data_IF_963037902721
#
_entry.id   IF_963037902721
#
_cell.length_a   1.000
_cell.length_b   1.000
_cell.length_c   1.000
_cell.angle_alpha   90.00
_cell.angle_beta   90.00
_cell.angle_gamma   90.00
#
_symmetry.space_group_name_H-M   'P 1'
#
loop_
_entity.id
_entity.type
_entity.pdbx_description
1 polymer ?
#
# COMPACT_ATOMS: atom_id res chain seq x y z
N UNK A 1 -13.66 9.49 -4.46
CA UNK A 1 -14.68 8.75 -4.23
C UNK A 1 -14.40 7.84 -3.54
N UNK A 2 -15.19 7.84 -2.28
CA UNK A 2 -15.00 6.66 -1.38
C UNK A 2 -15.35 5.13 -1.47
N UNK A 3 -14.93 3.95 -1.66
CA UNK A 3 -15.34 2.95 -1.45
C UNK A 3 -16.49 2.42 -0.30
N UNK A 4 -15.88 2.73 0.99
CA UNK A 4 -16.30 2.25 1.89
C UNK A 4 -15.57 3.48 3.26
N UNK A 5 -16.10 4.03 3.74
CA UNK A 5 -16.34 5.13 5.03
C UNK A 5 -17.34 4.93 6.10
N UNK A 6 -16.49 4.39 7.07
CA UNK A 6 -17.19 3.80 8.55
C UNK A 6 -16.46 4.37 9.13
N UNK A 7 -16.79 5.33 9.53
CA UNK A 7 -15.72 6.34 11.17
C UNK A 7 -15.84 5.69 12.32
N UNK A 8 -17.01 5.04 12.58
CA UNK A 8 -17.09 4.08 13.88
C UNK A 8 -17.16 3.20 14.38
N UNK A 9 -16.44 2.41 12.83
CA UNK A 9 -16.16 1.05 12.97
C UNK A 9 -14.66 0.87 13.91
N UNK A 10 -14.55 0.13 14.41
CA UNK A 10 -13.51 -0.51 15.50
C UNK A 10 -13.04 -1.23 14.34
N UNK A 11 -11.55 -1.69 13.93
CA UNK A 11 -10.57 -1.93 13.05
C UNK A 11 -9.59 -2.85 13.70
N UNK A 12 -8.72 -3.97 13.71
CA UNK A 12 -7.45 -4.12 13.70
C UNK A 12 -6.83 -3.72 12.14
N UNK A 13 -5.50 -2.59 12.44
CA UNK A 13 -4.60 -2.15 11.72
C UNK A 13 -3.04 -3.06 11.96
N UNK A 14 -2.82 -3.35 10.83
CA UNK A 14 -1.21 -3.63 10.75
C UNK A 14 -0.52 -2.01 10.26
N UNK A 15 0.42 -1.79 11.28
CA UNK A 15 1.38 -0.73 11.47
C UNK A 15 3.02 -0.67 10.89
N UNK A 16 3.07 -0.99 9.87
CA UNK A 16 4.38 -0.18 9.23
C UNK A 16 5.08 0.92 9.54
N UNK A 17 6.25 0.79 9.63
CA UNK A 17 7.42 2.03 10.14
C UNK A 17 8.31 1.72 9.26
N UNK A 18 9.16 2.77 8.26
CA UNK A 18 10.19 2.80 7.47
C UNK A 18 11.09 2.97 7.92
N UNK A 19 12.65 2.91 7.77
CA UNK A 19 13.85 3.78 8.20
C UNK A 19 13.82 5.07 8.15
N UNK A 20 13.14 5.52 6.82
CA UNK A 20 12.87 7.43 7.36
C UNK A 20 11.86 7.78 8.63
N UNK A 21 10.88 6.75 9.20
CA UNK A 21 10.23 7.05 9.99
C UNK A 21 8.54 7.12 9.84
N UNK A 22 8.11 6.96 8.29
CA UNK A 22 7.06 7.26 7.63
C UNK A 22 6.43 6.42 8.26
N UNK A 23 5.41 6.14 8.56
CA UNK A 23 4.52 5.22 9.71
C UNK A 23 2.87 5.31 8.59
N UNK A 24 2.69 3.95 8.39
CA UNK A 24 1.65 3.68 7.41
C UNK A 24 0.68 2.73 8.45
N UNK A 25 -1.05 3.26 8.48
CA UNK A 25 -1.37 2.09 9.35
C UNK A 25 -2.83 1.12 8.15
N UNK A 26 -3.00 0.10 8.40
CA UNK A 26 -3.80 -0.39 7.40
C UNK A 26 -4.39 -1.69 7.81
N UNK A 27 -5.55 -1.71 7.49
CA UNK A 27 -6.47 -3.28 7.56
C UNK A 27 -4.98 -4.44 6.94
N UNK A 28 -5.45 -5.29 7.42
CA UNK A 28 -4.38 -6.66 7.47
C UNK A 28 -4.99 -7.15 6.07
N UNK A 29 -6.04 -7.21 5.76
CA UNK A 29 -6.44 -7.26 3.86
C UNK A 29 -6.08 -5.98 3.18
N UNK A 30 -5.57 -5.27 3.43
CA UNK A 30 -5.16 -3.77 2.58
C UNK A 30 -4.14 -4.42 1.76
N UNK A 31 -4.12 -4.37 -0.28
CA UNK A 31 -3.02 -4.48 -0.81
C UNK A 31 -1.87 -3.47 -0.72
N UNK A 32 -0.40 -3.99 -0.29
CA UNK A 32 0.30 -3.28 -0.55
C UNK A 32 1.59 -3.53 -1.02
N UNK A 33 2.31 -2.93 -2.10
CA UNK A 33 3.27 -3.41 -2.81
C UNK A 33 4.74 -3.83 -1.85
N UNK A 34 5.02 -4.70 -1.25
CA UNK A 34 5.81 -4.75 -0.90
C UNK A 34 6.96 -6.17 -1.22
N UNK A 35 8.36 -6.41 -0.76
CA UNK A 35 9.35 -7.30 -1.38
C UNK A 35 10.76 -6.97 -0.99
N UNK A 36 11.58 -7.79 -1.23
CA UNK A 36 12.68 -7.73 -1.73
C UNK A 36 13.32 -6.54 -1.91
N UNK A 37 14.51 -5.76 -1.13
CA UNK A 37 14.77 -4.06 -1.49
C UNK A 37 15.82 -4.13 -2.64
N UNK A 38 16.27 -5.17 -3.05
CA UNK A 38 17.21 -4.88 -4.30
C UNK A 38 16.25 -5.47 -5.54
N UNK A 39 15.22 -6.17 -5.37
CA UNK A 39 13.55 -6.44 -6.52
C UNK A 39 13.49 -5.21 -6.46
N UNK A 40 13.36 -4.70 -6.03
CA UNK A 40 12.16 -3.30 -6.04
C UNK A 40 12.69 -2.58 -6.44
N UNK A 41 13.85 -1.98 -6.45
CA UNK A 41 14.59 -1.21 -6.77
C UNK A 41 14.99 -1.40 -8.29
N UNK A 42 14.86 -2.39 -8.28
CA UNK A 42 15.59 -3.05 -9.93
C UNK A 42 14.04 -2.58 -10.57
N UNK A 43 12.97 -2.91 -10.01
CA UNK A 43 11.50 -2.64 -10.72
C UNK A 43 11.32 -1.35 -11.05
N UNK A 44 11.71 -0.28 -10.35
CA UNK A 44 11.42 1.04 -10.02
C UNK A 44 12.27 1.37 -11.08
N UNK A 45 13.13 1.09 -11.49
CA UNK A 45 13.85 1.44 -12.58
C UNK A 45 13.39 1.29 -14.44
N UNK A 46 12.53 0.64 -13.78
CA UNK A 46 11.60 0.35 -15.44
C UNK A 46 10.69 1.70 -15.26
N UNK A 47 10.73 2.39 -16.76
CA UNK A 47 9.61 3.33 -16.93
C UNK A 47 8.25 2.70 -16.56
N UNK A 48 7.41 1.94 -16.31
CA UNK A 48 6.31 0.89 -15.99
C UNK A 48 6.71 0.28 -14.15
N UNK A 49 7.40 0.91 -13.83
CA UNK A 49 8.04 -0.17 -12.49
C UNK A 49 6.93 -0.06 -11.17
N UNK A 50 6.16 1.68 -11.11
CA UNK A 50 4.97 1.64 -10.12
C UNK A 50 3.95 1.06 -10.78
N UNK A 51 3.65 0.64 -11.39
CA UNK A 51 2.65 -0.03 -12.10
C UNK A 51 2.92 -1.82 -12.11
N UNK A 52 3.95 -2.35 -11.96
CA UNK A 52 4.35 -3.46 -11.91
C UNK A 52 4.24 -4.14 -10.15
N UNK A 53 4.60 -2.86 -9.42
CA UNK A 53 4.79 -2.96 -8.47
C UNK A 53 3.58 -3.09 -7.08
N UNK A 54 2.48 -2.12 -8.10
CA UNK A 54 1.16 -2.04 -7.40
C UNK A 54 0.32 -3.52 -7.78
N UNK A 55 0.47 -4.20 -9.06
CA UNK A 55 0.09 -5.16 -10.04
C UNK A 55 0.79 -6.53 -8.45
N UNK A 56 2.04 -6.62 -8.20
CA UNK A 56 2.45 -7.05 -7.11
C UNK A 56 2.08 -7.38 -5.86
N UNK A 57 1.03 -6.40 -5.39
CA UNK A 57 0.37 -6.35 -4.02
C UNK A 57 0.03 -7.44 -3.40
N UNK A 58 0.39 -7.29 -2.31
CA UNK A 58 0.06 -8.44 -1.51
C UNK A 58 -0.99 -7.94 0.02
N UNK A 59 -1.71 -8.68 0.52
CA UNK A 59 -2.03 -8.11 1.65
C UNK A 59 -1.17 -8.00 2.88
N UNK A 60 -1.30 -6.68 3.68
CA UNK A 60 -0.56 -6.25 4.34
C UNK A 60 -0.08 -7.35 5.92
N UNK A 61 -1.10 -7.74 6.10
CA UNK A 61 -0.56 -8.65 7.50
C UNK A 61 0.76 -9.80 7.00
N UNK A 62 1.08 -9.35 5.78
CA UNK A 62 2.38 -10.85 5.22
C UNK A 62 3.86 -9.73 5.05
N UNK A 63 3.73 -8.20 5.35
CA UNK A 63 4.63 -7.63 5.59
C UNK A 63 5.61 -7.74 6.83
N UNK A 64 7.06 -7.81 6.56
CA UNK A 64 7.46 -8.34 7.62
C UNK A 64 8.53 -7.24 7.45
N UNK A 65 9.55 -7.40 9.23
CA UNK A 65 10.56 -6.42 9.17
C UNK A 65 11.87 -6.51 7.98
N UNK A 66 12.29 -5.62 7.41
CA UNK A 66 13.79 -6.31 6.69
C UNK A 66 13.06 -6.20 5.18
N UNK A 67 11.30 -6.56 4.59
CA UNK A 67 10.89 -6.22 3.63
C UNK A 67 10.95 -4.26 2.91
N UNK A 68 11.06 -4.04 1.81
CA UNK A 68 11.07 -2.89 1.75
C UNK A 68 9.63 -2.40 0.64
N UNK A 69 9.18 -1.19 0.88
CA UNK A 69 7.86 -0.41 0.44
C UNK A 69 8.47 0.46 -0.55
N UNK A 70 7.91 1.04 -1.50
CA UNK A 70 7.74 2.05 -2.31
C UNK A 70 7.51 3.16 -1.59
N UNK A 71 7.79 4.34 -1.30
CA UNK A 71 7.68 5.56 -0.64
C UNK A 71 8.06 6.88 -1.67
N UNK A 72 7.08 8.23 -1.12
CA UNK A 72 7.19 9.29 -2.13
C UNK A 72 8.19 10.32 -0.94
N UNK A 73 9.22 10.63 -1.04
CA UNK A 73 10.15 11.70 -0.72
C UNK A 73 9.38 13.16 -0.78
N UNK A 74 9.75 14.22 0.21
CA UNK A 74 9.40 15.57 0.42
C UNK A 74 9.97 16.18 -1.43
N UNK A 75 10.40 16.06 -2.06
CA UNK A 75 10.65 16.40 -3.60
C UNK A 75 9.33 15.74 -4.19
N UNK A 76 8.99 14.64 -4.11
CA UNK A 76 7.67 14.17 -4.95
C UNK A 76 8.32 12.66 -5.91
N UNK A 77 9.68 12.37 -5.11
CA UNK A 77 10.39 11.20 -5.82
C UNK A 77 10.17 10.25 -5.14
N UNK A 78 9.79 9.12 -5.90
CA UNK A 78 9.83 7.76 -5.63
C UNK A 78 10.76 7.14 -5.26
N UNK A 79 11.16 6.55 -3.88
CA UNK A 79 12.03 5.69 -3.20
C UNK A 79 11.83 4.27 -2.77
N UNK A 80 12.78 3.71 -2.75
CA UNK A 80 12.56 2.24 -1.52
C UNK A 80 12.68 2.27 -0.34
N UNK A 81 12.18 2.46 0.58
CA UNK A 81 12.45 2.29 2.04
C UNK A 81 12.31 1.08 2.75
N UNK A 82 13.25 0.72 3.73
CA UNK A 82 12.93 -0.24 3.94
C UNK A 82 11.87 -0.65 5.76
N UNK A 83 11.02 -1.46 5.99
CA UNK A 83 10.45 -1.51 7.07
C UNK A 83 11.47 -2.02 8.28
N UNK A 84 11.23 -1.05 9.13
CA UNK A 84 12.02 -1.15 10.05
C UNK A 84 11.42 -1.27 11.65
N UNK A 85 9.70 -1.55 11.71
CA UNK A 85 9.02 -2.05 12.33
C UNK A 85 7.87 -2.54 11.66
N UNK A 86 7.09 -3.71 12.51
CA UNK A 86 5.76 -3.87 12.19
C UNK A 86 5.04 -3.97 13.69
N UNK A 87 3.98 -3.26 13.93
CA UNK A 87 2.76 -3.44 14.98
C UNK A 87 1.72 -4.08 14.70
N UNK A 88 0.69 -3.56 15.35
CA UNK A 88 -0.65 -4.57 15.42
C UNK A 88 -1.50 -3.54 16.13
N UNK A 89 -2.76 -2.67 16.22
CA UNK A 89 -2.76 -1.40 16.49
C UNK A 89 -4.63 -1.79 16.36
N UNK A 90 -5.52 -1.38 17.34
CA UNK A 90 -7.15 -1.00 17.22
C UNK A 90 -7.43 0.25 17.23
N UNK A 91 -8.20 0.33 16.21
CA UNK A 91 -8.34 1.65 16.03
C UNK A 91 -9.74 2.10 15.27
N UNK A 92 -10.51 3.05 15.84
CA UNK A 92 -11.80 3.37 15.22
C UNK A 92 -11.44 4.09 13.72
N UNK A 93 -12.83 3.98 13.15
CA UNK A 93 -12.36 4.28 11.39
C UNK A 93 -11.41 3.70 10.47
N UNK A 94 -12.55 3.50 9.34
CA UNK A 94 -11.77 2.81 8.50
C UNK A 94 -12.36 3.98 7.09
N UNK A 95 -10.92 3.75 6.11
CA UNK A 95 -11.30 4.34 5.19
C UNK A 95 -10.54 4.07 3.74
N UNK A 96 -11.01 3.70 2.49
CA UNK A 96 -10.78 2.63 1.56
C UNK A 96 -11.26 4.12 0.41
N UNK A 97 -10.73 5.26 0.41
CA UNK A 97 -10.79 6.12 -1.03
C UNK A 97 -10.27 5.26 -2.09
N UNK A 98 -10.60 5.41 -3.59
CA UNK A 98 -10.18 4.94 -4.51
C UNK A 98 -10.17 6.12 -5.57
N UNK A 99 -8.97 6.00 -6.32
CA UNK A 99 -8.69 6.92 -6.69
C UNK A 99 -8.67 6.16 -8.64
N UNK A 100 -8.89 7.08 -9.60
CA UNK A 100 -8.53 6.49 -11.28
C UNK A 100 -8.00 5.40 -11.59
N UNK A 101 -6.81 5.50 -10.94
CA UNK A 101 -5.13 5.20 -11.05
C UNK A 101 -5.23 3.43 -10.32
N UNK A 102 -6.21 3.51 -9.46
CA UNK A 102 -5.76 2.71 -8.29
C UNK A 102 -4.95 2.43 -7.56
N UNK A 103 -4.14 3.84 -7.65
CA UNK A 103 -2.96 3.91 -6.46
C UNK A 103 -3.17 5.14 -5.56
N UNK A 104 -2.50 5.00 -4.61
CA UNK A 104 -2.79 5.82 -3.06
C UNK A 104 -1.39 6.45 -2.57
N UNK A 105 -0.84 7.36 -2.30
CA UNK A 105 -0.25 7.60 -1.44
C UNK A 105 -0.40 7.85 -0.34
N UNK A 106 -0.16 7.37 0.99
CA UNK A 106 -0.57 7.47 2.54
C UNK A 106 0.23 7.68 3.21
N UNK A 107 0.54 9.06 3.83
CA UNK A 107 1.98 9.25 4.97
C UNK A 107 3.34 9.09 4.13
N UNK A 108 3.42 9.36 2.81
CA UNK A 108 4.46 8.99 1.73
C UNK A 108 4.99 7.97 1.88
N UNK A 109 3.63 6.87 1.49
CA UNK A 109 3.82 5.26 1.14
C UNK A 109 2.74 5.13 0.57
N UNK A 110 3.42 4.40 -1.04
CA UNK A 110 2.66 3.87 -1.83
C UNK A 110 1.75 2.51 -1.46
N UNK A 111 0.50 2.88 -1.87
CA UNK A 111 -0.18 1.82 -1.56
C UNK A 111 -1.06 1.43 -2.65
N UNK A 112 -1.94 0.26 -3.00
CA UNK A 112 -3.06 0.33 -3.88
C UNK A 112 -4.25 1.04 -3.37
N UNK A 113 -5.25 0.88 -4.14
CA UNK A 113 -6.56 1.04 -3.69
C UNK A 113 -7.56 0.03 -3.51
N UNK A 114 -6.93 -1.21 -3.92
CA UNK A 114 -7.73 -2.34 -3.60
C UNK A 114 -7.81 -3.25 -2.44
N UNK A 115 -8.51 -3.61 -2.11
CA UNK A 115 -8.58 -4.75 -0.87
C UNK A 115 -9.19 -6.03 -1.07
N UNK A 116 -9.97 -6.31 -1.85
CA UNK A 116 -11.22 -7.70 -2.40
C UNK A 116 -10.48 -8.56 -2.70
N UNK A 117 -9.76 -8.22 -3.54
CA UNK A 117 -9.53 -9.78 -4.50
C UNK A 117 -7.60 -9.46 -4.61
N UNK A 118 -7.02 -10.27 -4.23
CA UNK A 118 -5.44 -10.48 -4.88
C UNK A 118 -4.97 -10.30 -6.19
N UNK A 119 -5.54 -9.38 -6.69
CA UNK A 119 -5.22 -8.80 -8.58
C UNK A 119 -5.70 -7.49 -8.22
N UNK A 120 -4.77 -6.55 -8.69
CA UNK A 120 -4.96 -5.16 -8.89
C UNK A 120 -5.60 -5.03 -10.95
N UNK A 121 -5.07 -5.79 -11.13
CA UNK A 121 -5.95 -6.33 -12.81
C UNK A 121 -7.07 -6.70 -12.70
N UNK A 122 -7.62 -7.53 -11.78
CA UNK A 122 -9.11 -7.71 -11.73
C UNK A 122 -9.89 -7.04 -11.17
N UNK A 123 -9.64 -6.74 -10.25
CA UNK A 123 -10.40 -5.28 -9.88
C UNK A 123 -10.42 -4.37 -10.50
N UNK A 124 -9.71 -3.81 -11.28
CA UNK A 124 -10.13 -2.54 -12.52
C UNK A 124 -10.82 -2.94 -13.49
N UNK A 125 -10.64 -4.06 -13.73
CA UNK A 125 -11.55 -4.64 -15.27
C UNK A 125 -13.02 -4.21 -14.47
N UNK A 126 -13.55 -4.66 -13.32
CA UNK A 126 -14.57 -5.10 -12.85
C UNK A 126 -15.09 -3.64 -12.59
N UNK A 127 -14.59 -2.42 -11.90
CA UNK A 127 -14.88 -1.07 -12.03
C UNK A 127 -14.98 -0.40 -12.93
N UNK A 128 -14.48 -0.61 -14.23
CA UNK A 128 -14.48 0.00 -15.92
C UNK A 128 -15.72 -0.46 -16.19
N UNK A 129 -16.38 -1.50 -16.16
CA UNK A 129 -17.34 -2.15 -16.20
C UNK A 129 -18.77 -1.80 -15.64
N UNK A 130 -18.94 -0.93 -15.01
CA UNK A 130 -20.16 -0.62 -13.95
C UNK A 130 -20.48 0.62 -14.54
#
# INVERSE_FOLDING_TARGET
MFYHREPETRAQFVVLITESKKRLAMTPLHLLPFGECDAMKRTLSSSDGVEKSLRASRFADNAAVGDCVMTVDEKGQVAVEKIVKVGRQISTGIYSPMTVDGALVVNGVLSSCFSQVESHTVQKVRVDVQ
#
